data_IF_132731819817
#
_entry.id   IF_132731819817
#
_cell.length_a   1.000
_cell.length_b   1.000
_cell.length_c   1.000
_cell.angle_alpha   90.00
_cell.angle_beta   90.00
_cell.angle_gamma   90.00
#
_symmetry.space_group_name_H-M   'P 1'
#
loop_
_entity.id
_entity.type
_entity.pdbx_description
1 polymer ?
#
# COMPACT_ATOMS: atom_id res chain seq x y z
N UNK A 1 19.56 -1.81 -6.01
CA UNK A 1 18.56 -2.30 -5.42
C UNK A 1 18.85 -2.08 -3.73
N UNK A 2 19.36 -3.63 -3.56
CA UNK A 2 19.99 -3.84 -2.01
C UNK A 2 20.07 -2.34 -1.19
N UNK A 3 20.89 -1.45 -1.63
CA UNK A 3 21.15 -0.42 -0.87
C UNK A 3 19.89 0.82 -0.24
N UNK A 4 19.09 0.65 -1.42
CA UNK A 4 18.05 1.42 -0.80
C UNK A 4 17.02 0.54 0.20
N UNK A 5 16.70 -0.58 0.11
CA UNK A 5 16.30 -1.06 1.12
C UNK A 5 16.76 -1.25 2.56
N UNK A 6 18.17 -1.14 2.51
CA UNK A 6 18.96 -1.30 3.73
C UNK A 6 18.39 -0.25 4.44
N UNK A 7 18.07 1.36 3.52
CA UNK A 7 18.22 2.39 4.12
C UNK A 7 16.40 2.76 4.80
N UNK A 8 15.78 2.07 4.20
CA UNK A 8 14.53 1.89 4.18
C UNK A 8 14.28 1.25 5.57
N UNK A 9 14.68 0.11 6.00
CA UNK A 9 15.03 -0.18 7.11
C UNK A 9 15.22 0.13 8.55
N UNK A 10 16.11 1.27 8.27
CA UNK A 10 16.63 2.81 9.26
C UNK A 10 15.07 3.69 8.95
N UNK A 11 14.38 4.07 8.18
CA UNK A 11 13.03 4.50 8.20
C UNK A 11 12.43 3.62 8.49
N UNK A 12 11.83 2.87 8.50
CA UNK A 12 10.94 2.01 8.84
C UNK A 12 11.45 1.85 10.88
N UNK A 13 12.00 1.51 11.14
CA UNK A 13 12.86 1.56 12.33
C UNK A 13 12.71 2.64 13.23
N UNK A 14 12.85 3.94 12.54
CA UNK A 14 12.71 5.14 13.01
C UNK A 14 11.18 5.42 13.08
N UNK A 15 10.35 5.17 12.10
CA UNK A 15 8.73 5.23 12.11
C UNK A 15 8.06 4.39 13.05
N UNK A 16 8.64 3.15 13.42
CA UNK A 16 7.96 2.28 14.59
C UNK A 16 8.54 2.88 15.69
N UNK A 17 9.76 3.57 16.37
CA UNK A 17 9.87 3.77 17.54
C UNK A 17 9.62 5.03 18.08
N UNK A 18 9.34 5.90 17.46
CA UNK A 18 9.43 7.36 17.49
C UNK A 18 8.02 6.89 17.78
N UNK A 19 7.87 8.66 19.03
CA UNK A 19 6.49 8.78 19.22
C UNK A 19 5.79 9.71 18.20
N UNK A 20 4.41 8.85 18.31
CA UNK A 20 3.25 9.53 16.78
C UNK A 20 3.52 10.68 17.09
N UNK A 21 3.12 11.10 18.13
CA UNK A 21 2.85 13.00 18.04
C UNK A 21 3.71 13.72 17.28
N UNK A 22 4.92 13.27 17.48
CA UNK A 22 6.40 14.33 17.45
C UNK A 22 6.21 14.15 15.57
N UNK A 23 6.16 13.23 15.00
CA UNK A 23 5.96 12.98 13.89
C UNK A 23 4.80 13.81 13.42
N UNK A 24 3.84 13.40 14.00
CA UNK A 24 2.79 14.46 13.47
C UNK A 24 3.02 15.95 13.41
N UNK A 25 3.81 16.43 14.66
CA UNK A 25 4.27 17.62 14.55
C UNK A 25 5.04 17.84 14.04
N UNK A 26 6.34 16.78 13.43
CA UNK A 26 6.95 17.40 12.59
C UNK A 26 6.50 17.70 11.09
N UNK A 27 5.39 17.04 10.56
CA UNK A 27 4.58 16.63 8.94
C UNK A 27 4.38 18.37 9.27
N UNK A 28 3.23 18.45 10.63
CA UNK A 28 2.75 19.82 10.43
C UNK A 28 3.78 21.13 10.30
N UNK A 29 5.06 21.01 10.44
CA UNK A 29 6.25 22.15 10.45
C UNK A 29 6.84 21.97 9.09
N UNK A 30 6.81 21.10 8.20
CA UNK A 30 7.26 20.63 6.97
C UNK A 30 6.80 21.16 6.30
N UNK A 31 7.54 21.61 4.89
CA UNK A 31 6.86 22.55 3.82
C UNK A 31 5.90 20.97 2.97
N UNK A 32 4.99 21.59 2.02
CA UNK A 32 3.98 20.77 1.56
C UNK A 32 5.09 19.57 0.41
N UNK A 33 6.18 20.37 -0.43
CA UNK A 33 6.93 19.34 -0.97
C UNK A 33 7.63 18.10 -0.13
N UNK A 34 7.72 18.04 0.85
CA UNK A 34 8.39 17.50 1.85
C UNK A 34 7.27 15.84 2.27
N UNK A 35 6.12 17.35 2.18
CA UNK A 35 4.95 15.97 2.61
C UNK A 35 4.73 15.08 1.54
N UNK A 36 4.98 15.51 0.30
CA UNK A 36 4.67 14.60 -0.72
C UNK A 36 5.55 14.29 -0.99
N UNK A 37 7.08 14.27 -0.81
CA UNK A 37 8.19 13.34 -0.78
C UNK A 37 8.44 12.00 0.50
N UNK A 38 7.39 12.29 1.40
CA UNK A 38 7.01 11.77 2.69
C UNK A 38 6.04 10.43 1.90
N UNK A 39 5.07 10.73 1.72
CA UNK A 39 3.97 10.13 0.94
C UNK A 39 4.87 9.04 -0.45
N UNK A 40 5.64 9.96 -1.31
CA UNK A 40 6.47 9.00 -1.93
C UNK A 40 7.57 8.18 -1.84
N UNK A 41 7.71 8.39 -0.64
CA UNK A 41 8.63 7.44 0.62
C UNK A 41 8.16 6.08 0.79
N UNK A 42 7.33 6.26 1.24
CA UNK A 42 6.18 5.57 1.67
C UNK A 42 5.65 4.33 0.72
N UNK A 43 5.09 4.98 -0.87
CA UNK A 43 5.08 4.32 -1.67
C UNK A 43 6.33 3.50 -2.08
N UNK A 44 6.98 3.76 -2.43
CA UNK A 44 8.67 3.60 -2.55
C UNK A 44 9.04 1.94 -1.37
N UNK A 45 9.03 2.57 -0.07
CA UNK A 45 8.75 1.48 0.89
C UNK A 45 7.88 0.35 0.52
N UNK A 46 6.80 0.41 0.10
CA UNK A 46 5.85 -0.58 -0.05
C UNK A 46 5.94 -1.57 -0.94
N UNK A 47 6.31 -0.75 -2.27
CA UNK A 47 7.17 -1.83 -3.31
C UNK A 47 8.45 -2.43 -2.95
N UNK A 48 9.43 -1.84 -2.27
CA UNK A 48 10.52 -2.95 -1.95
C UNK A 48 10.27 -3.49 -0.55
N UNK A 49 9.65 -3.63 -0.28
CA UNK A 49 9.04 -4.98 0.59
C UNK A 49 7.64 -5.78 0.24
N UNK A 50 7.35 -5.65 -1.06
CA UNK A 50 6.07 -6.42 -1.49
C UNK A 50 7.15 -7.69 -1.03
N UNK A 51 6.38 -8.96 -1.00
CA UNK A 51 6.76 -10.20 -1.12
C UNK A 51 6.52 -10.39 -2.87
N UNK A 52 7.37 -11.04 -3.21
CA UNK A 52 7.87 -12.21 -4.64
C UNK A 52 8.04 -13.19 -4.62
N UNK A 53 7.51 -14.19 -4.90
CA UNK A 53 8.05 -15.96 -4.73
C UNK A 53 9.01 -16.17 -5.95
N UNK A 54 8.93 -15.38 -7.15
CA UNK A 54 9.30 -15.42 -7.98
C UNK A 54 11.12 -14.58 -8.34
N UNK A 55 10.94 -13.71 -7.07
CA UNK A 55 11.83 -12.68 -6.96
C UNK A 55 13.43 -13.21 -6.06
N UNK A 56 14.10 -14.00 -6.61
CA UNK A 56 15.00 -14.40 -6.18
C UNK A 56 16.14 -13.21 -6.16
N UNK A 57 16.01 -12.96 -4.28
CA UNK A 57 16.91 -11.92 -3.66
C UNK A 57 18.06 -12.40 -3.21
N UNK A 58 19.13 -11.51 -4.04
CA UNK A 58 20.79 -12.30 -3.16
C UNK A 58 20.51 -12.06 -1.31
N UNK A 59 20.75 -12.84 -0.81
CA UNK A 59 21.12 -13.02 0.59
C UNK A 59 22.61 -12.00 0.46
N UNK A 60 22.50 -11.10 0.85
CA UNK A 60 23.97 -10.78 1.43
C UNK A 60 24.23 -11.94 2.53
N UNK A 61 25.00 -12.33 2.93
CA UNK A 61 25.79 -12.90 3.49
C UNK A 61 26.55 -11.88 4.20
N UNK A 62 26.61 -11.66 5.34
CA UNK A 62 27.01 -10.25 6.53
C UNK A 62 28.23 -10.63 6.50
N UNK A 63 29.04 -11.58 5.82
CA UNK A 63 30.13 -12.23 5.66
C UNK A 63 30.79 -11.98 4.24
N UNK A 64 30.85 -11.28 3.77
CA UNK A 64 31.61 -11.25 2.60
C UNK A 64 32.63 -12.59 2.48
N UNK A 65 33.32 -12.18 1.96
CA UNK A 65 34.76 -13.71 1.60
C UNK A 65 35.91 -12.94 2.45
N UNK A 66 36.02 -11.65 2.15
CA UNK A 66 37.09 -10.41 2.52
C UNK A 66 36.62 -10.40 4.81
N UNK A 67 35.64 -10.18 4.78
CA UNK A 67 34.84 -10.31 6.50
C UNK A 67 35.23 -11.79 7.21
N UNK A 68 35.27 -12.49 6.22
CA UNK A 68 35.11 -14.01 7.07
C UNK A 68 36.79 -14.37 7.00
N UNK A 69 37.32 -13.98 6.21
CA UNK A 69 38.92 -13.80 6.41
C UNK A 69 39.58 -13.14 6.97
N UNK A 70 39.24 -11.79 7.00
CA UNK A 70 39.81 -10.73 8.39
C UNK A 70 38.95 -11.68 9.70
N UNK A 71 37.90 -12.26 10.03
CA UNK A 71 37.17 -12.79 11.27
C UNK A 71 38.00 -14.27 11.43
N UNK A 72 38.31 -15.08 10.34
CA UNK A 72 39.37 -16.14 10.72
C UNK A 72 41.28 -16.19 10.97
N UNK A 73 41.27 -15.07 10.38
CA UNK A 73 42.81 -14.21 10.50
C UNK A 73 43.19 -13.50 11.86
N UNK A 74 41.89 -13.05 12.49
CA UNK A 74 42.39 -12.27 14.01
C UNK A 74 41.06 -12.23 15.06
N UNK A 75 40.12 -13.41 14.68
CA UNK A 75 38.68 -13.58 15.50
C UNK A 75 39.23 -15.03 16.32
N UNK A 76 38.91 -14.40 17.97
CA UNK A 76 38.48 -15.66 18.94
C UNK A 76 37.69 -16.84 18.43
N UNK A 77 38.45 -17.46 19.16
CA UNK A 77 37.65 -18.80 19.14
C UNK A 77 36.44 -19.36 19.55
N UNK A 78 35.31 -18.28 20.14
CA UNK A 78 34.16 -18.24 20.23
C UNK A 78 33.16 -17.50 18.91
N UNK A 79 34.24 -16.73 18.52
CA UNK A 79 33.83 -16.18 17.10
C UNK A 79 34.10 -16.89 15.94
N UNK A 80 34.90 -17.84 15.76
CA UNK A 80 34.79 -18.62 14.97
C UNK A 80 34.18 -20.28 15.03
N UNK A 81 33.63 -20.32 16.28
CA UNK A 81 32.75 -21.46 16.73
C UNK A 81 31.00 -20.59 16.14
N UNK A 82 30.84 -19.48 16.54
CA UNK A 82 29.87 -18.87 15.90
C UNK A 82 29.46 -18.83 14.15
N UNK A 83 30.88 -18.57 13.63
CA UNK A 83 31.31 -18.52 11.76
C UNK A 83 30.80 -20.02 11.69
N UNK A 84 31.24 -21.54 11.92
CA UNK A 84 30.72 -22.67 12.18
C UNK A 84 29.04 -23.19 12.25
N UNK A 85 29.01 -22.32 12.92
CA UNK A 85 27.06 -22.16 13.57
C UNK A 85 26.28 -21.63 11.89
N UNK A 86 26.91 -20.63 11.61
CA UNK A 86 26.35 -19.84 10.16
C UNK A 86 25.96 -20.69 9.20
N UNK A 87 27.85 -21.20 8.59
CA UNK A 87 28.12 -21.82 7.48
C UNK A 87 27.13 -23.20 7.60
N UNK A 88 26.76 -23.59 8.56
CA UNK A 88 25.55 -24.87 8.37
C UNK A 88 24.89 -25.15 8.75
N UNK A 89 24.14 -23.87 8.88
CA UNK A 89 22.33 -23.69 8.85
C UNK A 89 22.29 -23.69 7.11
N UNK A 90 22.19 -24.68 6.34
CA UNK A 90 21.20 -24.40 5.09
C UNK A 90 19.47 -23.76 5.69
N UNK A 91 19.58 -22.36 6.05
CA UNK A 91 17.98 -22.11 5.89
C UNK A 91 16.75 -22.66 5.41
N UNK A 92 15.97 -23.14 5.98
CA UNK A 92 14.90 -23.75 5.30
C UNK A 92 14.56 -23.30 4.31
N UNK A 93 14.78 -23.68 2.70
CA UNK A 93 13.56 -22.05 2.09
C UNK A 93 11.99 -21.83 2.26
N UNK A 94 11.60 -23.10 2.64
CA UNK A 94 9.83 -22.40 2.87
C UNK A 94 9.89 -21.50 4.11
N UNK A 95 11.17 -21.71 5.15
CA UNK A 95 11.21 -21.04 6.71
C UNK A 95 11.78 -19.39 5.70
N UNK A 96 12.39 -19.44 5.34
CA UNK A 96 12.84 -18.13 4.87
C UNK A 96 11.14 -17.41 3.71
N UNK A 97 11.33 -18.29 2.89
CA UNK A 97 9.91 -18.18 2.28
C UNK A 97 8.63 -17.17 3.53
N UNK A 98 8.55 -18.00 4.33
CA UNK A 98 7.18 -17.31 5.78
C UNK A 98 7.86 -16.39 6.35
N UNK A 99 8.92 -16.33 6.59
CA UNK A 99 9.61 -15.00 7.00
C UNK A 99 9.50 -13.90 6.52
N UNK A 100 9.78 -14.01 5.05
CA UNK A 100 9.59 -12.91 4.03
C UNK A 100 8.17 -12.70 4.00
N UNK A 101 7.19 -13.33 3.80
CA UNK A 101 5.62 -13.04 3.96
C UNK A 101 5.44 -12.38 5.40
N UNK A 102 5.50 -12.74 5.96
CA UNK A 102 5.45 -12.06 7.42
C UNK A 102 6.59 -10.46 7.71
N UNK A 103 7.32 -10.67 6.70
CA UNK A 103 8.25 -8.93 6.98
C UNK A 103 7.03 -8.40 6.18
N UNK A 104 6.74 -8.70 4.85
CA UNK A 104 5.78 -7.90 4.32
C UNK A 104 4.40 -7.28 5.16
N UNK A 105 4.39 -8.77 5.48
CA UNK A 105 2.94 -8.25 6.39
C UNK A 105 2.82 -6.65 7.53
N UNK A 106 3.92 -7.04 8.16
CA UNK A 106 4.72 -6.02 9.34
C UNK A 106 4.91 -4.41 8.73
N UNK A 107 5.49 -4.58 7.62
CA UNK A 107 5.87 -3.46 6.66
C UNK A 107 4.48 -2.61 6.23
N UNK A 108 3.76 -3.58 5.55
CA UNK A 108 1.99 -2.77 5.40
C UNK A 108 1.31 -2.58 6.65
N UNK A 109 1.34 -3.08 7.75
CA UNK A 109 0.73 -2.63 8.94
C UNK A 109 1.20 -1.39 9.31
N UNK A 110 2.58 -1.50 9.69
CA UNK A 110 2.92 -0.42 10.18
C UNK A 110 2.94 1.28 9.15
N UNK A 111 2.83 0.71 7.70
CA UNK A 111 2.83 1.83 7.02
C UNK A 111 1.28 2.22 6.73
N UNK A 112 0.46 1.32 7.09
CA UNK A 112 -0.94 1.90 7.44
C UNK A 112 -1.40 2.26 7.63
N UNK A 113 -0.97 2.55 8.84
CA UNK A 113 -0.88 3.13 10.17
C UNK A 113 -0.11 4.50 10.55
N UNK A 114 0.70 4.44 9.62
CA UNK A 114 1.44 6.56 9.84
C UNK A 114 0.45 6.72 8.68
N UNK A 115 0.41 5.83 7.61
CA UNK A 115 -0.87 6.58 6.35
C UNK A 115 -2.19 7.26 6.92
N UNK A 116 -2.72 6.18 8.51
CA UNK A 116 -3.72 7.24 8.89
C UNK A 116 -3.67 7.86 9.38
N UNK A 117 -2.57 7.88 10.74
CA UNK A 117 -2.23 9.08 10.90
C UNK A 117 -1.51 10.64 10.40
N UNK A 118 -0.86 10.26 8.97
CA UNK A 118 -0.94 11.30 8.60
C UNK A 118 -2.42 11.94 7.60
N UNK A 119 -3.24 10.65 7.28
CA UNK A 119 -4.54 11.48 6.47
C UNK A 119 -5.26 12.10 8.19
N UNK A 120 -5.02 11.73 9.27
CA UNK A 120 -5.72 12.56 10.76
C UNK A 120 -5.42 13.71 11.05
N UNK A 121 -3.76 13.82 10.69
CA UNK A 121 -2.95 14.73 10.90
C UNK A 121 -3.64 16.13 10.11
N UNK A 122 -3.54 16.05 8.78
CA UNK A 122 -4.14 16.67 7.70
C UNK A 122 -5.55 17.27 7.47
N UNK A 123 -5.98 16.08 8.11
CA UNK A 123 -7.89 16.39 7.88
C UNK A 123 -8.83 17.61 7.86
N UNK A 124 -8.33 18.73 8.57
CA UNK A 124 -8.95 19.75 8.19
C UNK A 124 -8.43 20.59 7.37
N UNK A 125 -7.23 20.41 6.79
CA UNK A 125 -6.24 21.28 5.67
C UNK A 125 -7.12 20.40 4.21
N UNK A 126 -7.19 19.62 4.46
CA UNK A 126 -8.09 18.57 3.23
C UNK A 126 -9.63 19.37 3.15
N UNK A 127 -10.01 19.74 4.51
CA UNK A 127 -11.70 19.67 4.57
C UNK A 127 -12.06 21.97 4.25
N UNK A 128 -10.79 22.05 4.37
CA UNK A 128 -10.56 23.65 4.29
C UNK A 128 -11.71 24.30 3.02
N UNK A 129 -11.90 25.23 3.41
CA UNK A 129 -12.35 26.28 1.74
C UNK A 129 -11.27 26.48 0.90
N UNK A 130 -10.20 26.87 0.99
CA UNK A 130 -9.00 27.09 0.03
C UNK A 130 -8.22 25.64 -0.37
N UNK A 131 -8.72 25.12 -1.60
CA UNK A 131 -8.28 24.23 -2.27
C UNK A 131 -6.93 24.91 -3.02
N UNK A 132 -6.04 24.70 -2.41
CA UNK A 132 -4.59 24.95 -2.91
C UNK A 132 -3.85 23.95 -3.69
N UNK A 133 -3.20 24.25 -4.70
CA UNK A 133 -2.33 23.25 -5.62
C UNK A 133 -1.59 22.12 -4.82
N UNK A 134 -1.25 22.83 -3.52
CA UNK A 134 -0.34 22.23 -2.89
C UNK A 134 -0.82 20.62 -2.01
N UNK A 135 -2.18 20.66 -1.44
CA UNK A 135 -3.00 20.39 -0.86
C UNK A 135 -3.64 19.60 -1.55
N UNK A 136 -4.03 19.20 -3.39
CA UNK A 136 -4.28 18.76 -4.28
C UNK A 136 -2.81 18.08 -4.44
N UNK A 137 -1.74 17.93 -4.11
CA UNK A 137 -0.82 16.89 -5.05
C UNK A 137 -0.78 15.89 -3.60
N UNK A 138 -0.81 16.58 -2.11
CA UNK A 138 -0.62 16.03 -0.90
C UNK A 138 -1.83 15.05 -0.76
N UNK A 139 -2.70 15.05 -1.00
CA UNK A 139 -4.34 14.36 -1.56
C UNK A 139 -4.18 13.08 -2.58
N UNK A 140 -3.36 13.79 -3.55
CA UNK A 140 -3.20 12.52 -4.51
C UNK A 140 -1.98 11.70 -4.27
N UNK A 141 -0.96 11.90 -3.20
CA UNK A 141 -0.12 11.16 -2.82
C UNK A 141 -0.70 10.24 -1.94
N UNK A 142 -1.48 10.42 -0.77
CA UNK A 142 -2.16 10.20 -0.47
C UNK A 142 -3.12 8.81 -0.43
N UNK A 143 -3.48 8.98 -1.80
CA UNK A 143 -4.61 8.14 -2.49
C UNK A 143 -3.49 7.06 -3.24
N UNK A 144 -2.38 7.72 -3.40
CA UNK A 144 -1.12 6.86 -4.30
C UNK A 144 -0.82 5.67 -2.93
N UNK A 145 -0.35 6.22 -2.04
CA UNK A 145 -0.05 5.42 -1.09
C UNK A 145 -1.04 4.15 -1.05
N UNK A 146 -2.16 4.79 -1.13
CA UNK A 146 -3.73 3.52 -0.37
C UNK A 146 -3.44 2.75 -1.76
N UNK A 147 -3.36 3.06 -3.15
CA UNK A 147 -3.58 2.43 -4.09
C UNK A 147 -2.28 1.21 -3.87
N UNK A 148 -1.11 1.92 -3.84
CA UNK A 148 0.09 0.86 -3.87
C UNK A 148 0.05 -0.06 -2.65
N UNK A 149 -0.43 0.53 -1.46
CA UNK A 149 -0.78 -0.98 -0.14
C UNK A 149 -1.47 -1.79 -0.84
N UNK A 150 -2.65 -1.57 -1.06
CA UNK A 150 -3.78 -2.19 -2.20
C UNK A 150 -3.48 -3.07 -3.05
N UNK A 151 -2.37 -3.03 -3.96
CA UNK A 151 -2.09 -3.64 -5.24
C UNK A 151 -0.73 -4.66 -4.41
N UNK A 152 -0.01 -4.72 -3.51
CA UNK A 152 0.81 -5.49 -2.77
C UNK A 152 -0.20 -6.81 -2.47
N UNK A 153 0.94 -8.12 -2.88
CA UNK A 153 0.67 -9.64 -3.16
C UNK A 153 -0.68 -9.33 -1.98
N UNK A 154 -1.83 -10.21 -2.49
CA UNK A 154 -3.32 -10.12 -1.34
C UNK A 154 -2.74 -11.35 -0.06
N UNK A 155 -2.81 -10.60 1.06
CA UNK A 155 -2.41 -10.82 2.17
C UNK A 155 -4.05 -11.18 3.08
N UNK A 156 -4.08 -12.57 3.84
CA UNK A 156 -5.47 -12.92 4.19
C UNK A 156 -5.97 -11.97 5.84
N UNK A 157 -4.39 -11.68 6.05
CA UNK A 157 -4.36 -10.70 7.60
C UNK A 157 -4.86 -8.71 7.32
N UNK A 158 -4.14 -8.39 5.84
CA UNK A 158 -3.87 -7.03 5.97
C UNK A 158 -5.00 -6.54 5.17
N UNK A 159 -5.51 -7.55 3.92
CA UNK A 159 -6.80 -6.81 3.06
C UNK A 159 -7.85 -6.25 3.79
N UNK A 160 -8.17 -7.18 4.93
CA UNK A 160 -9.99 -6.70 5.70
C UNK A 160 -9.17 -5.28 5.91
N UNK A 161 -7.94 -4.89 6.28
CA UNK A 161 -7.67 -3.87 6.99
C UNK A 161 -7.47 -2.55 6.12
N UNK A 162 -7.13 -2.98 5.36
CA UNK A 162 -6.45 -1.66 3.96
C UNK A 162 -7.75 -1.47 3.54
N UNK A 163 -8.98 -2.46 3.45
CA UNK A 163 -10.10 -2.13 3.09
C UNK A 163 -10.85 -1.36 3.94
N UNK A 164 -10.66 -1.47 5.19
CA UNK A 164 -11.69 -0.89 6.09
C UNK A 164 -11.07 0.38 6.21
N UNK A 165 -9.62 0.16 5.96
CA UNK A 165 -9.23 2.36 6.19
C UNK A 165 -9.92 2.61 4.35
N UNK A 166 -9.78 2.22 3.41
CA UNK A 166 -10.25 2.87 2.41
C UNK A 166 -11.46 3.27 2.12
N UNK A 167 -12.47 2.70 2.88
CA UNK A 167 -14.20 2.68 3.69
C UNK A 167 -14.16 3.86 4.16
N UNK A 168 -13.72 3.91 5.27
CA UNK A 168 -13.49 5.01 6.07
C UNK A 168 -12.69 6.30 5.51
N UNK A 169 -11.86 6.16 4.85
CA UNK A 169 -11.45 7.51 3.87
C UNK A 169 -12.37 7.86 2.66
N UNK A 170 -12.85 6.99 2.22
CA UNK A 170 -14.03 7.70 1.03
C UNK A 170 -15.44 8.32 2.04
N UNK A 171 -15.03 7.68 2.53
CA UNK A 171 -16.92 8.49 3.56
C UNK A 171 -16.59 9.77 4.15
N UNK A 172 -14.97 9.79 4.53
CA UNK A 172 -14.38 11.03 5.76
C UNK A 172 -14.40 12.33 3.80
N UNK A 173 -13.83 11.72 3.31
CA UNK A 173 -13.21 12.73 1.98
C UNK A 173 -14.17 12.42 0.55
N UNK A 174 -15.72 12.55 0.67
CA UNK A 174 -16.65 11.68 -0.04
C UNK A 174 -16.59 13.05 -1.16
N UNK A 175 -16.69 14.63 -0.40
CA UNK A 175 -17.23 15.29 -1.20
C UNK A 175 -15.80 15.77 -2.31
N UNK A 176 -14.31 15.62 -1.41
CA UNK A 176 -13.30 15.92 -2.40
C UNK A 176 -13.26 15.06 -3.80
N UNK A 177 -13.49 13.94 -3.77
CA UNK A 177 -13.68 12.08 -4.21
C UNK A 177 -14.68 12.44 -5.48
N UNK A 178 -16.01 13.02 -5.05
CA UNK A 178 -17.52 13.30 -6.13
C UNK A 178 -17.37 14.76 -6.25
N UNK A 179 -17.58 15.71 -5.81
CA UNK A 179 -18.12 16.82 -6.27
C UNK A 179 -16.34 17.58 -6.80
N UNK A 180 -15.68 17.19 -6.59
CA UNK A 180 -13.98 17.93 -6.98
C UNK A 180 -13.89 17.97 -8.33
N UNK A 181 -12.83 18.88 -8.95
CA UNK A 181 -12.06 18.69 -10.09
C UNK A 181 -11.30 17.68 -10.62
N UNK A 182 -10.93 16.63 -10.08
CA UNK A 182 -9.77 15.52 -9.82
C UNK A 182 -9.89 14.46 -10.33
N UNK A 183 -8.43 13.39 -10.34
CA UNK A 183 -8.79 12.26 -11.18
C UNK A 183 -8.53 11.57 -9.75
N UNK A 184 -8.69 11.70 -8.24
CA UNK A 184 -8.22 11.15 -7.21
C UNK A 184 -9.36 9.51 -7.07
N UNK A 185 -11.07 10.01 -7.80
CA UNK A 185 -11.51 8.81 -7.77
C UNK A 185 -11.29 7.28 -9.06
N UNK A 186 -10.90 8.22 -10.12
CA UNK A 186 -10.18 7.20 -11.23
C UNK A 186 -8.70 6.54 -10.78
N UNK A 187 -8.23 6.69 -10.02
CA UNK A 187 -6.74 5.85 -9.51
C UNK A 187 -7.14 5.23 -8.67
N UNK A 188 -8.01 5.08 -7.62
CA UNK A 188 -8.40 4.61 -6.36
C UNK A 188 -9.51 3.48 -7.51
N UNK A 189 -10.65 3.87 -8.22
CA UNK A 189 -11.21 2.60 -9.28
C UNK A 189 -10.55 1.83 -9.98
N UNK A 190 -9.41 2.83 -10.47
CA UNK A 190 -8.09 1.54 -11.46
C UNK A 190 -7.66 0.68 -10.77
N UNK A 191 -6.96 0.65 -8.90
CA UNK A 191 -6.84 -0.60 -8.22
C UNK A 191 -7.51 -1.04 -7.61
N UNK A 192 -9.28 -0.65 -7.54
CA UNK A 192 -10.58 -1.47 -6.84
C UNK A 192 -10.92 -2.30 -8.15
N UNK A 193 -11.04 -1.90 -9.30
CA UNK A 193 -11.57 -3.00 -10.20
C UNK A 193 -10.19 -3.80 -10.78
N UNK A 194 -8.62 -3.94 -10.76
CA UNK A 194 -8.09 -4.50 -10.74
C UNK A 194 -8.07 -5.47 -9.43
N UNK A 195 -8.48 -5.38 -8.44
CA UNK A 195 -9.02 -6.42 -7.22
C UNK A 195 -10.22 -6.96 -7.36
N UNK A 196 -10.67 -6.26 -8.14
CA UNK A 196 -12.33 -7.10 -8.36
C UNK A 196 -12.21 -8.09 -9.40
N UNK A 197 -10.77 -8.66 -10.27
CA UNK A 197 -10.60 -9.33 -10.86
C UNK A 197 -9.85 -10.09 -10.78
N UNK A 198 -9.36 -10.13 -9.50
CA UNK A 198 -8.17 -10.68 -8.55
C UNK A 198 -8.68 -12.25 -8.65
N UNK A 199 -8.02 -13.30 -8.39
CA UNK A 199 -8.31 -14.54 -7.95
C UNK A 199 -8.48 -14.86 -6.80
N UNK A 200 -8.18 -14.63 -6.09
CA UNK A 200 -7.97 -14.50 -4.41
C UNK A 200 -9.48 -13.80 -3.92
N UNK A 201 -9.95 -14.94 -3.45
CA UNK A 201 -11.60 -14.46 -2.99
C UNK A 201 -11.91 -13.60 -1.52
N UNK A 202 -10.91 -12.87 -0.97
CA UNK A 202 -10.78 -12.48 0.22
C UNK A 202 -10.69 -11.02 -1.12
N UNK A 203 -9.78 -10.97 -1.51
CA UNK A 203 -9.65 -9.68 -2.28
C UNK A 203 -10.42 -9.06 -3.12
N UNK A 204 -11.19 -10.20 -4.12
CA UNK A 204 -12.19 -9.37 -4.81
C UNK A 204 -13.65 -9.37 -3.84
N UNK A 205 -13.71 -9.97 -3.05
CA UNK A 205 -14.70 -9.67 -2.14
C UNK A 205 -14.79 -8.28 -1.33
N UNK A 206 -13.72 -8.39 -0.70
CA UNK A 206 -13.50 -6.47 -0.48
C UNK A 206 -13.55 -5.57 -1.34
N UNK A 207 -12.99 -5.92 -2.65
CA UNK A 207 -12.78 -5.17 -3.58
C UNK A 207 -14.31 -4.52 -4.25
N UNK A 208 -15.23 -5.37 -4.40
CA UNK A 208 -16.30 -5.33 -4.94
C UNK A 208 -17.15 -4.62 -4.11
N UNK A 209 -17.56 -5.12 -2.55
CA UNK A 209 -17.83 -4.36 -1.61
C UNK A 209 -17.26 -2.89 -1.54
N UNK A 210 -16.48 -2.12 -1.91
CA UNK A 210 -15.57 -1.49 -1.56
C UNK A 210 -16.55 -0.18 -2.89
N UNK A 211 -16.04 -0.92 -3.79
CA UNK A 211 -17.18 -0.50 -5.24
C UNK A 211 -18.34 -0.14 -5.53
N UNK A 212 -18.94 -0.80 -4.51
CA UNK A 212 -20.50 -0.66 -4.09
C UNK A 212 -20.93 0.37 -3.25
N UNK A 213 -19.61 0.60 -2.31
CA UNK A 213 -19.77 1.45 -1.21
C UNK A 213 -19.93 3.34 -2.12
N UNK A 214 -18.28 3.30 -2.82
CA UNK A 214 -18.31 4.29 -3.67
C UNK A 214 -19.31 4.89 -4.47
N UNK A 215 -20.36 3.68 -5.16
CA UNK A 215 -21.42 3.96 -5.57
C UNK A 215 -22.43 4.56 -4.87
N UNK A 216 -22.71 3.61 -4.17
CA UNK A 216 -23.61 4.56 -2.89
C UNK A 216 -23.56 5.96 -2.45
N UNK A 217 -21.93 6.58 -1.76
CA UNK A 217 -21.36 7.42 -1.90
C UNK A 217 -21.78 8.36 -2.39
N UNK A 218 -21.16 8.35 -3.80
CA UNK A 218 -21.69 9.25 -5.09
C UNK A 218 -22.89 9.25 -5.01
N UNK A 219 -23.66 8.84 -4.95
CA UNK A 219 -25.20 8.80 -5.15
C UNK A 219 -26.05 9.88 -3.94
N UNK A 220 -25.44 9.47 -2.33
CA UNK A 220 -25.73 10.08 -1.36
C UNK A 220 -25.21 11.28 -1.21
N UNK A 221 -23.94 11.41 -2.48
CA UNK A 221 -23.28 13.15 -1.77
C UNK A 221 -23.44 13.98 -2.97
N UNK A 222 -23.57 13.51 -4.51
CA UNK A 222 -24.01 14.41 -5.60
C UNK A 222 -25.63 14.66 -5.84
N UNK A 223 -25.86 13.61 -5.30
CA UNK A 223 -27.77 13.58 -5.93
C UNK A 223 -27.90 12.22 -7.21
N UNK A 224 -26.21 12.44 -7.31
CA UNK A 224 -26.35 11.36 -8.92
C UNK A 224 -24.76 10.42 -8.86
N UNK A 225 -25.29 9.43 -10.00
CA UNK A 225 -24.14 8.34 -10.11
C UNK A 225 -23.02 8.52 -11.26
N UNK A 226 -23.24 9.57 -11.72
CA UNK A 226 -22.93 10.07 -13.12
C UNK A 226 -21.59 10.03 -12.94
N UNK A 227 -20.48 10.62 -12.05
CA UNK A 227 -19.32 10.48 -11.98
C UNK A 227 -18.56 9.11 -11.56
N UNK A 228 -19.46 8.47 -10.68
CA UNK A 228 -18.85 7.34 -9.98
C UNK A 228 -18.79 6.32 -11.54
N UNK A 229 -20.11 6.68 -12.23
CA UNK A 229 -20.27 5.13 -13.08
C UNK A 229 -19.32 6.24 -14.41
N UNK A 230 -19.10 6.97 -14.76
CA UNK A 230 -18.19 7.36 -16.15
C UNK A 230 -17.23 6.97 -15.37
N UNK A 231 -16.31 7.67 -14.96
CA UNK A 231 -14.83 7.07 -14.18
C UNK A 231 -14.60 5.45 -14.13
N UNK A 232 -15.49 4.94 -13.42
CA UNK A 232 -15.85 3.17 -13.60
C UNK A 232 -15.33 2.70 -15.05
N UNK A 233 -16.72 2.59 -15.99
CA UNK A 233 -16.94 3.02 -17.38
C UNK A 233 -15.29 3.16 -18.00
N UNK A 234 -14.68 4.25 -17.73
CA UNK A 234 -14.00 5.15 -18.84
C UNK A 234 -12.60 3.96 -18.26
N UNK A 235 -12.63 3.59 -16.81
CA UNK A 235 -11.16 3.02 -16.44
C UNK A 235 -11.22 1.43 -16.53
N UNK A 236 -12.27 0.92 -16.64
CA UNK A 236 -12.45 -0.49 -17.58
C UNK A 236 -12.01 -0.11 -18.67
N UNK A 237 -12.38 0.19 -19.79
CA UNK A 237 -12.22 0.20 -21.04
C UNK A 237 -10.42 0.68 -20.97
N UNK A 238 -9.66 1.61 -20.44
CA UNK A 238 -8.64 1.83 -20.15
C UNK A 238 -7.69 0.39 -19.85
N UNK A 239 -8.35 -0.50 -18.44
CA UNK A 239 -8.00 -1.76 -18.16
C UNK A 239 -7.76 -2.71 -19.32
N UNK A 240 -8.95 -3.16 -20.24
CA UNK A 240 -9.12 -3.65 -21.17
C UNK A 240 -8.25 -3.37 -22.38
N UNK A 241 -8.28 -1.76 -22.83
CA UNK A 241 -7.27 -1.82 -23.87
C UNK A 241 -5.52 -1.93 -23.66
N UNK A 242 -5.37 -1.76 -22.09
CA UNK A 242 -4.25 -1.93 -21.48
C UNK A 242 -3.31 -3.75 -21.60
N UNK A 243 -4.55 -4.34 -21.51
CA UNK A 243 -4.59 -5.91 -21.19
C UNK A 243 -4.00 -6.22 -19.74
N UNK A 244 -4.68 -4.84 -18.97
CA UNK A 244 -4.24 -5.59 -17.52
C UNK A 244 -5.77 -6.28 -17.44
N UNK A 245 -6.75 -6.05 -17.80
CA UNK A 245 -8.20 -7.02 -17.64
C UNK A 245 -8.02 -8.33 -18.94
N UNK A 246 -7.53 -9.41 -18.87
CA UNK A 246 -7.50 -10.43 -20.02
C UNK A 246 -8.96 -11.27 -20.13
N UNK A 247 -8.98 -11.83 -18.82
CA UNK A 247 -10.81 -12.70 -18.52
C UNK A 247 -11.71 -11.91 -17.69
N UNK A 248 -12.17 -11.88 -18.12
CA UNK A 248 -13.44 -10.85 -17.58
C UNK A 248 -14.48 -11.82 -16.72
N UNK A 249 -14.52 -13.22 -16.47
CA UNK A 249 -15.16 -13.51 -15.69
C UNK A 249 -15.29 -13.56 -14.11
N UNK A 250 -14.32 -13.10 -13.17
CA UNK A 250 -14.20 -12.71 -11.85
C UNK A 250 -14.67 -11.20 -11.77
N UNK A 251 -14.45 -10.46 -12.93
CA UNK A 251 -14.85 -8.93 -12.95
C UNK A 251 -16.71 -9.05 -13.03
N UNK A 252 -16.92 -10.00 -13.85
CA UNK A 252 -18.40 -10.36 -14.15
C UNK A 252 -19.32 -11.01 -13.09
N UNK A 253 -18.50 -11.40 -12.28
CA UNK A 253 -19.04 -12.36 -10.60
C UNK A 253 -18.92 -11.29 -9.79
N UNK A 254 -18.07 -10.26 -9.64
CA UNK A 254 -18.06 -8.81 -8.72
C UNK A 254 -19.28 -7.99 -9.41
N UNK A 255 -19.39 -7.67 -10.55
CA UNK A 255 -20.71 -6.92 -10.96
C UNK A 255 -22.09 -7.19 -10.79
N UNK A 256 -22.27 -8.53 -11.12
CA UNK A 256 -23.17 -9.60 -10.73
C UNK A 256 -23.71 -9.57 -9.38
N UNK A 257 -22.49 -9.39 -8.19
CA UNK A 257 -22.59 -9.13 -7.09
C UNK A 257 -22.87 -7.37 -6.43
N UNK A 258 -22.68 -6.49 -7.27
CA UNK A 258 -23.20 -5.02 -7.06
C UNK A 258 -24.25 -4.86 -7.44
N UNK A 259 -25.26 -5.83 -8.51
CA UNK A 259 -26.47 -5.89 -8.56
C UNK A 259 -27.56 -6.21 -7.54
N UNK A 260 -26.70 -7.58 -6.73
CA UNK A 260 -27.67 -7.86 -5.61
C UNK A 260 -27.47 -7.64 -4.75
N UNK A 261 -26.01 -6.45 -4.17
CA UNK A 261 -25.69 -5.51 -2.67
C UNK A 261 -26.79 -4.14 -3.81
N UNK A 262 -27.43 -3.74 -4.42
CA UNK A 262 -28.48 -2.72 -5.06
C UNK A 262 -29.96 -3.31 -4.88
N UNK A 263 -30.02 -4.70 -4.38
CA UNK A 263 -31.12 -5.03 -4.80
C UNK A 263 -32.00 -5.29 -2.88
N UNK A 264 -30.88 -4.86 -1.75
CA UNK A 264 -30.99 -5.04 -0.43
C UNK A 264 -30.41 -3.61 0.11
#
# INVERSE_FOLDING_TARGET
TTLKRELYICVLYILETVDRELVCDWWRQELPHIQVSFLRLHADITQAFNYDPELVRPTKTLLTPQVALFMKEIGTEEMNNMLKGAVGSKLNPQDEEKRLRWLTIQVDFLLLDILQDFVTTFREQFLGVEHDNSTSFIFGGIVESFCALSMNRPNEYFIPKIYSALHDFIRRFRKILFLGENNYLRRLLQTVILNCNCRDSYTYIHATTLLYTIFQLNQRTSGNFARARIQTVTTLSDLVASRAVTEDLLLNHSFRRLVYYALH
#
